data_IF_280244227063
#
_entry.id   IF_280244227063
#
_cell.length_a   1.000
_cell.length_b   1.000
_cell.length_c   1.000
_cell.angle_alpha   90.00
_cell.angle_beta   90.00
_cell.angle_gamma   90.00
#
_symmetry.space_group_name_H-M   'P 1'
#
loop_
_entity.id
_entity.type
_entity.pdbx_description
1 polymer ?
#
# COMPACT_ATOMS: atom_id res chain seq x y z
N UNK A 1 5.37 12.09 4.10
CA UNK A 1 5.00 11.44 4.32
C UNK A 1 6.19 10.37 4.82
N UNK A 2 6.00 9.25 6.21
CA UNK A 2 7.26 8.63 6.57
C UNK A 2 7.09 7.30 5.60
N UNK A 3 7.75 6.70 4.40
CA UNK A 3 7.09 5.49 4.57
C UNK A 3 7.18 4.83 5.55
N UNK A 4 6.20 3.78 5.72
CA UNK A 4 5.98 3.08 6.72
C UNK A 4 6.70 1.61 6.59
N UNK A 5 7.86 1.52 5.21
CA UNK A 5 8.82 0.74 5.33
C UNK A 5 9.87 1.17 6.45
N UNK A 6 10.16 -0.37 6.60
CA UNK A 6 11.36 -0.89 7.38
C UNK A 6 12.57 -1.07 6.89
N UNK A 7 13.19 -0.33 7.42
CA UNK A 7 15.05 -0.57 7.35
C UNK A 7 15.29 -1.60 7.66
N UNK A 8 14.97 -1.93 9.13
CA UNK A 8 15.17 -3.51 9.27
C UNK A 8 15.18 -4.60 8.57
N UNK A 9 16.12 -5.07 8.14
CA UNK A 9 16.45 -6.21 7.21
C UNK A 9 15.54 -7.78 8.58
N UNK A 10 14.53 -8.00 7.70
CA UNK A 10 14.34 -9.79 8.02
C UNK A 10 14.37 -10.45 6.97
N UNK A 11 14.45 -11.77 7.10
CA UNK A 11 14.59 -12.30 6.50
C UNK A 11 13.24 -12.63 5.58
N UNK A 12 12.27 -11.79 5.24
CA UNK A 12 10.69 -11.36 4.28
C UNK A 12 11.47 -10.83 3.70
N UNK A 13 12.55 -9.22 3.25
CA UNK A 13 13.24 -9.10 2.34
C UNK A 13 14.32 -10.02 1.49
N UNK A 14 14.40 -10.61 1.79
CA UNK A 14 14.77 -11.86 1.12
C UNK A 14 13.92 -12.20 0.03
N UNK A 15 12.76 -12.17 0.40
CA UNK A 15 12.15 -12.55 -0.71
C UNK A 15 11.50 -11.60 -1.66
N UNK A 16 11.27 -12.84 -3.25
CA UNK A 16 10.99 -11.98 -4.03
C UNK A 16 9.19 -10.68 -3.98
N UNK A 17 9.46 -10.11 -4.40
CA UNK A 17 7.91 -8.99 -4.26
C UNK A 17 7.19 -9.69 -4.98
N UNK A 18 7.27 -10.43 -6.06
CA UNK A 18 5.87 -11.10 -6.83
C UNK A 18 5.73 -12.35 -5.86
N UNK A 19 6.45 -13.27 -5.15
CA UNK A 19 6.04 -14.28 -4.64
C UNK A 19 4.92 -13.93 -3.11
N UNK A 20 5.63 -12.59 -2.72
CA UNK A 20 4.50 -12.00 -1.41
C UNK A 20 3.56 -11.41 -1.91
N UNK A 21 3.09 -11.02 -3.21
CA UNK A 21 2.10 -10.56 -3.52
C UNK A 21 1.73 -12.04 -4.10
N UNK A 22 1.96 -13.00 -4.53
CA UNK A 22 0.83 -14.20 -4.65
C UNK A 22 0.67 -14.99 -4.10
N UNK A 23 1.44 -15.13 -2.36
CA UNK A 23 1.03 -15.58 -1.23
C UNK A 23 -0.05 -15.23 -0.79
N UNK A 24 -0.31 -13.18 -0.69
CA UNK A 24 -0.97 -12.33 0.06
C UNK A 24 -2.62 -12.85 -0.79
N UNK A 25 -3.00 -12.65 -1.80
CA UNK A 25 -3.49 -13.12 -2.51
C UNK A 25 -4.35 -14.41 -2.64
N UNK A 26 -3.35 -15.45 -2.55
CA UNK A 26 -3.99 -16.90 -2.24
C UNK A 26 -4.41 -16.94 -0.83
N UNK A 27 -3.75 -16.34 0.13
CA UNK A 27 -3.77 -16.49 1.61
C UNK A 27 -4.95 -15.35 2.19
N UNK A 28 -5.21 -14.44 1.47
CA UNK A 28 -6.36 -13.99 1.50
C UNK A 28 -7.71 -14.40 0.59
N UNK A 29 -7.59 -15.01 -0.42
CA UNK A 29 -8.87 -15.91 -0.97
C UNK A 29 -8.96 -16.90 -0.11
N UNK A 30 -8.05 -17.53 0.61
CA UNK A 30 -8.23 -18.73 1.54
C UNK A 30 -9.04 -18.52 2.68
N UNK A 31 -8.69 -17.05 3.64
CA UNK A 31 -9.33 -17.01 4.69
C UNK A 31 -11.02 -16.34 4.18
N UNK A 32 -11.51 -16.18 3.27
CA UNK A 32 -12.75 -15.54 2.99
C UNK A 32 -13.45 -16.78 2.05
N UNK A 33 -12.74 -17.67 1.93
CA UNK A 33 -13.22 -19.12 0.88
C UNK A 33 -13.51 -20.09 1.98
N UNK A 34 -12.75 -20.75 2.84
CA UNK A 34 -12.73 -21.71 3.51
C UNK A 34 -13.54 -21.45 4.93
N UNK A 35 -14.06 -22.92 5.96
CA UNK A 35 -14.55 -22.90 6.58
C UNK A 35 -13.82 -22.35 8.14
N UNK A 36 -14.14 -21.84 9.09
CA UNK A 36 -14.09 -21.33 10.59
C UNK A 36 -12.78 -21.96 10.92
N UNK A 37 -12.81 -23.70 10.91
CA UNK A 37 -11.30 -24.38 11.28
C UNK A 37 -10.23 -24.00 10.46
N UNK A 38 -10.26 -24.02 9.33
CA UNK A 38 -9.09 -23.46 8.64
C UNK A 38 -8.73 -21.93 8.94
N UNK A 39 -9.88 -21.30 9.21
CA UNK A 39 -9.69 -19.26 9.28
C UNK A 39 -8.63 -19.79 10.81
N UNK A 40 -9.06 -20.37 11.56
CA UNK A 40 -8.61 -19.91 13.19
C UNK A 40 -7.06 -20.67 12.58
N UNK A 41 -6.42 -21.83 12.22
CA UNK A 41 -5.20 -22.10 11.36
C UNK A 41 -4.92 -21.00 10.90
N UNK A 42 -4.94 -20.08 10.07
CA UNK A 42 -4.75 -19.33 9.09
C UNK A 42 -4.50 -17.85 10.05
N UNK A 43 -5.28 -17.53 10.86
CA UNK A 43 -5.07 -16.89 11.41
C UNK A 43 -3.77 -16.70 12.99
N UNK A 44 -4.20 -17.99 13.00
CA UNK A 44 -2.63 -18.02 14.29
C UNK A 44 -1.52 -18.48 13.34
N UNK A 45 -1.25 -18.88 12.47
CA UNK A 45 -0.30 -18.71 11.44
C UNK A 45 0.13 -17.01 11.08
N UNK A 46 -0.78 -16.20 10.71
CA UNK A 46 -0.20 -14.89 10.34
C UNK A 46 -0.01 -14.19 11.76
N UNK A 47 -0.32 -14.47 12.72
CA UNK A 47 -0.10 -13.99 14.26
C UNK A 47 1.33 -14.15 14.09
N UNK A 48 1.49 -15.99 13.97
CA UNK A 48 3.15 -16.52 14.60
C UNK A 48 3.69 -15.55 13.46
N UNK A 49 3.50 -14.93 12.63
CA UNK A 49 4.71 -14.79 11.39
C UNK A 49 4.63 -12.84 11.65
N UNK A 50 3.50 -12.43 11.70
CA UNK A 50 3.51 -10.67 12.42
C UNK A 50 4.75 -10.74 13.91
N UNK A 51 4.82 -11.79 14.46
CA UNK A 51 5.30 -11.78 16.28
C UNK A 51 6.66 -12.07 15.37
N UNK A 52 7.13 -12.75 14.40
CA UNK A 52 8.62 -13.21 13.93
C UNK A 52 8.86 -11.91 13.36
N UNK A 53 8.15 -11.17 12.60
CA UNK A 53 8.82 -9.60 12.71
C UNK A 53 9.18 -8.76 13.55
N UNK A 54 8.97 -9.07 14.59
CA UNK A 54 9.71 -8.59 15.96
C UNK A 54 9.68 -7.01 16.07
N UNK A 55 11.15 -6.46 16.05
CA UNK A 55 11.12 -4.72 15.85
C UNK A 55 10.78 -4.61 14.71
N UNK A 56 10.42 -4.62 13.87
CA UNK A 56 10.10 -3.63 12.48
C UNK A 56 8.63 -3.84 12.35
N UNK A 57 7.55 -4.41 13.58
CA UNK A 57 6.46 -3.52 13.53
C UNK A 57 6.24 -2.13 14.64
N UNK A 58 6.92 -1.75 14.71
CA UNK A 58 7.17 -0.62 15.90
C UNK A 58 6.58 0.63 14.94
N UNK A 59 6.92 0.77 13.98
CA UNK A 59 6.07 1.94 13.13
C UNK A 59 4.44 1.34 13.00
N UNK A 60 3.98 0.63 13.03
CA UNK A 60 2.99 -0.02 12.74
C UNK A 60 2.05 -0.22 13.64
N UNK A 61 2.35 -0.17 15.19
CA UNK A 61 1.96 -0.64 16.40
C UNK A 61 0.37 0.42 16.10
N UNK A 62 0.33 1.81 15.83
CA UNK A 62 -1.04 2.42 15.63
C UNK A 62 -1.92 2.02 15.04
N UNK A 63 -1.56 1.39 13.63
CA UNK A 63 -2.30 1.35 12.92
C UNK A 63 -2.91 -0.53 13.34
N UNK A 64 -2.01 -1.33 14.00
CA UNK A 64 -2.59 -2.13 14.78
C UNK A 64 -3.47 -2.54 15.52
N UNK A 65 -3.32 -1.40 16.86
CA UNK A 65 -4.49 -0.80 17.91
C UNK A 65 -5.81 -0.88 17.23
N UNK A 66 -5.64 0.41 15.87
CA UNK A 66 -6.47 0.50 14.82
C UNK A 66 -7.59 -0.70 14.54
N UNK A 67 -7.09 -1.85 13.96
CA UNK A 67 -7.38 -2.76 13.52
C UNK A 67 -7.97 -3.76 14.56
N UNK A 68 -7.25 -3.67 16.12
CA UNK A 68 -7.95 -4.43 17.10
C UNK A 68 -9.08 -3.78 17.92
N UNK A 69 -9.05 -2.31 17.81
CA UNK A 69 -10.34 -1.93 18.06
C UNK A 69 -11.16 -1.98 17.05
N UNK A 70 -11.37 -2.17 15.89
CA UNK A 70 -12.38 -2.61 14.98
C UNK A 70 -13.02 -3.80 15.03
N UNK A 71 -11.97 -4.54 15.33
CA UNK A 71 -12.21 -6.28 15.41
C UNK A 71 -13.20 -6.60 16.69
N UNK A 72 -12.91 -5.46 17.99
CA UNK A 72 -13.78 -5.79 19.22
C UNK A 72 -15.15 -5.04 18.71
N UNK A 73 -14.63 -4.33 17.84
CA UNK A 73 -16.33 -3.70 17.72
C UNK A 73 -17.25 -4.03 16.76
N UNK A 74 -16.47 -5.12 15.61
CA UNK A 74 -17.62 -5.54 15.19
C UNK A 74 -17.95 -6.92 16.13
N UNK A 75 -17.20 -7.51 16.96
CA UNK A 75 -17.16 -9.16 17.73
C UNK A 75 -18.26 -7.86 18.41
N UNK A 76 -18.54 -7.03 19.12
CA UNK A 76 -19.29 -6.45 19.87
C UNK A 76 -20.77 -6.16 19.68
N UNK A 77 -21.10 -5.99 18.28
CA UNK A 77 -21.82 -5.14 17.76
C UNK A 77 -22.45 -6.97 17.04
N UNK A 78 -22.10 -8.12 17.02
CA UNK A 78 -23.14 -9.17 16.56
C UNK A 78 -23.04 -9.62 17.85
N UNK A 79 -22.71 -9.68 18.56
CA UNK A 79 -22.82 -10.43 20.08
C UNK A 79 -24.38 -9.59 20.66
N UNK A 80 -24.27 -8.02 19.63
CA UNK A 80 -25.25 -7.44 20.22
C UNK A 80 -27.06 -8.19 19.30
N UNK A 81 -26.20 -8.01 18.24
CA UNK A 81 -27.66 -9.13 17.34
C UNK A 81 -27.91 -10.43 17.70
N UNK A 82 -26.85 -11.23 18.58
CA UNK A 82 -27.21 -12.75 19.14
C UNK A 82 -26.56 -13.66 18.60
N UNK A 83 -25.67 -13.10 17.43
CA UNK A 83 -24.97 -14.09 16.42
C UNK A 83 -22.95 -13.65 17.33
N UNK A 84 -22.69 -14.55 18.24
CA UNK A 84 -21.34 -14.12 18.75
C UNK A 84 -20.36 -14.64 17.84
N UNK A 85 -20.75 -16.05 17.15
CA UNK A 85 -19.42 -16.84 16.53
C UNK A 85 -19.42 -15.82 15.39
N UNK A 86 -20.70 -15.38 14.64
CA UNK A 86 -20.36 -14.54 13.22
C UNK A 86 -19.14 -13.64 14.02
N UNK A 87 -19.21 -12.48 14.65
CA UNK A 87 -18.77 -12.08 15.29
C UNK A 87 -17.32 -11.84 15.18
N UNK A 88 -16.91 -12.93 16.31
CA UNK A 88 -15.87 -13.40 15.83
C UNK A 88 -15.00 -14.01 14.70
N UNK A 89 -15.69 -14.82 13.98
CA UNK A 89 -14.94 -14.81 12.73
C UNK A 89 -14.55 -13.90 11.98
N UNK A 90 -15.79 -12.55 11.74
CA UNK A 90 -15.65 -11.51 11.04
C UNK A 90 -14.14 -10.51 11.51
N UNK A 91 -14.22 -10.44 13.05
CA UNK A 91 -13.37 -9.98 13.57
C UNK A 91 -11.93 -10.58 13.21
N UNK A 92 -12.09 -12.11 13.38
CA UNK A 92 -10.51 -12.97 13.03
C UNK A 92 -9.94 -12.49 11.28
N UNK A 93 -11.05 -12.56 10.63
CA UNK A 93 -10.91 -12.27 9.67
C UNK A 93 -10.27 -11.05 9.02
N UNK A 94 -10.67 -9.92 9.30
CA UNK A 94 -10.57 -8.41 9.73
C UNK A 94 -8.66 -8.52 10.11
N UNK A 95 -8.77 -9.02 11.33
CA UNK A 95 -7.07 -9.23 11.92
C UNK A 95 -6.65 -9.87 10.79
N UNK A 96 -6.58 -10.92 10.45
CA UNK A 96 -5.33 -11.37 9.73
C UNK A 96 -5.37 -10.75 8.45
N UNK A 97 -6.60 -10.49 7.69
CA UNK A 97 -6.81 -9.42 6.14
C UNK A 97 -5.48 -8.33 6.74
N UNK A 98 -5.44 -7.90 8.06
CA UNK A 98 -5.15 -6.78 8.19
C UNK A 98 -3.67 -6.81 8.94
N UNK A 99 -3.57 -7.62 9.29
CA UNK A 99 -2.02 -8.34 9.41
C UNK A 99 -0.74 -8.40 7.95
N UNK A 100 -1.82 -9.30 7.56
CA UNK A 100 -1.07 -9.66 5.97
C UNK A 100 -0.57 -8.35 5.14
N UNK A 101 -1.62 -7.25 5.39
CA UNK A 101 -1.35 -5.92 4.25
C UNK A 101 -0.55 -5.48 5.04
N UNK A 102 -0.45 -5.34 6.41
CA UNK A 102 0.98 -4.14 7.13
C UNK A 102 1.92 -5.02 7.23
N UNK A 103 1.95 -6.41 6.99
CA UNK A 103 3.09 -7.38 7.21
C UNK A 103 3.64 -6.74 5.38
N UNK A 104 3.09 -6.58 4.35
CA UNK A 104 3.44 -6.64 2.97
C UNK A 104 4.29 -5.05 3.01
N UNK A 105 3.26 -4.33 3.48
CA UNK A 105 3.94 -2.93 3.37
C UNK A 105 4.67 -2.44 4.33
N UNK A 106 5.51 -3.34 5.11
CA UNK A 106 6.35 -3.11 5.76
C UNK A 106 7.64 -3.51 5.06
N UNK A 107 7.65 -4.95 4.57
CA UNK A 107 8.52 -5.71 4.16
C UNK A 107 8.81 -5.56 2.38
N UNK A 108 7.58 -4.68 1.65
CA UNK A 108 7.97 -4.37 0.22
C UNK A 108 7.90 -2.85 -0.11
N UNK A 109 9.14 -2.80 -0.79
CA UNK A 109 8.92 -1.08 -0.97
C UNK A 109 8.30 -1.02 -2.53
N UNK A 110 7.79 0.39 -2.26
CA UNK A 110 6.99 0.21 -3.95
C UNK A 110 7.17 0.71 -5.22
N UNK A 111 8.24 0.42 -5.17
CA UNK A 111 8.98 0.55 -6.63
C UNK A 111 9.25 -1.17 -6.96
N UNK A 112 9.57 -2.18 -6.14
CA UNK A 112 9.60 -3.32 -6.56
C UNK A 112 7.91 -4.16 -6.83
N UNK A 113 7.09 -3.26 -6.02
CA UNK A 113 5.80 -4.04 -6.37
C UNK A 113 5.02 -3.63 -7.77
N UNK A 114 5.99 -2.63 -8.44
CA UNK A 114 5.09 -1.75 -9.69
C UNK A 114 6.53 -2.66 -10.63
N UNK A 115 7.84 -3.33 -10.49
CA UNK A 115 8.57 -3.85 -11.33
C UNK A 115 7.78 -5.03 -11.50
N UNK A 116 6.90 -5.76 -10.37
CA UNK A 116 6.14 -7.10 -10.69
C UNK A 116 4.84 -7.02 -11.58
N UNK A 117 3.82 -5.51 -11.15
CA UNK A 117 3.37 -5.18 -12.12
C UNK A 117 3.41 -5.14 -13.34
N UNK A 118 4.95 -4.73 -13.69
CA UNK A 118 4.90 -4.37 -15.19
C UNK A 118 5.37 -5.99 -15.90
N UNK A 119 5.54 -6.50 -15.17
CA UNK A 119 6.44 -7.59 -15.28
C UNK A 119 5.17 -8.89 -15.58
N UNK A 120 3.96 -8.41 -14.76
CA UNK A 120 2.75 -9.06 -14.95
C UNK A 120 1.53 -8.74 -16.29
N UNK A 121 1.96 -7.44 -16.59
CA UNK A 121 1.29 -6.57 -17.58
C UNK A 121 2.09 -7.91 -19.22
N UNK A 122 3.36 -7.52 -19.08
CA UNK A 122 4.36 -7.66 -20.29
C UNK A 122 3.35 -8.62 -21.10
N UNK A 123 2.93 -10.05 -20.78
CA UNK A 123 2.24 -11.30 -21.40
C UNK A 123 0.95 -10.76 -22.20
N UNK A 124 0.61 -9.02 -21.81
CA UNK A 124 -0.39 -8.44 -22.48
C UNK A 124 -0.15 -7.90 -23.81
N UNK A 125 1.13 -7.89 -24.18
CA UNK A 125 1.90 -7.46 -25.18
C UNK A 125 1.47 -8.50 -26.59
N UNK A 126 1.81 -9.71 -25.75
CA UNK A 126 0.71 -10.43 -27.18
C UNK A 126 -0.77 -10.36 -27.78
N UNK A 127 -1.52 -9.86 -26.76
CA UNK A 127 -3.11 -9.24 -27.03
C UNK A 127 -3.05 -7.87 -28.06
N UNK A 128 -2.10 -7.48 -28.05
CA UNK A 128 -2.01 -6.03 -28.95
C UNK A 128 -1.96 -4.94 -28.19
N UNK A 129 -2.07 -5.32 -26.80
CA UNK A 129 -2.10 -4.02 -26.10
C UNK A 129 -0.84 -3.96 -25.94
N UNK A 130 -0.05 -2.56 -25.69
CA UNK A 130 1.40 -1.60 -25.81
C UNK A 130 1.90 -1.84 -24.40
N UNK A 131 2.04 -2.90 -23.80
CA UNK A 131 2.09 -2.80 -22.43
C UNK A 131 3.49 -2.22 -22.11
N UNK A 132 4.29 -2.06 -23.06
CA UNK A 132 5.54 -1.03 -22.58
C UNK A 132 5.19 0.31 -22.36
N UNK A 133 3.82 0.84 -22.59
CA UNK A 133 2.93 2.69 -22.84
C UNK A 133 2.49 2.43 -21.44
N UNK A 134 1.85 1.33 -21.19
CA UNK A 134 1.10 1.70 -19.65
C UNK A 134 2.48 1.16 -18.66
N UNK A 135 3.40 0.61 -18.67
CA UNK A 135 4.69 0.48 -17.74
C UNK A 135 5.27 2.24 -17.65
N UNK A 136 5.47 2.52 -18.77
CA UNK A 136 5.73 3.65 -18.73
C UNK A 136 4.77 4.57 -18.23
N UNK A 137 3.52 4.48 -18.47
CA UNK A 137 2.75 5.61 -17.95
C UNK A 137 2.80 5.15 -16.19
N UNK A 138 2.70 4.23 -16.15
CA UNK A 138 2.56 3.95 -14.67
C UNK A 138 3.90 4.20 -13.79
N UNK A 139 5.02 4.03 -14.73
CA UNK A 139 6.18 4.53 -13.83
C UNK A 139 6.12 6.01 -13.30
N UNK A 140 5.81 6.48 -15.08
CA UNK A 140 5.48 8.32 -14.42
C UNK A 140 4.62 8.89 -13.58
N UNK A 141 3.16 7.77 -13.75
CA UNK A 141 2.42 7.82 -12.26
C UNK A 141 3.49 8.21 -10.95
N UNK A 142 3.81 7.26 -10.57
CA UNK A 142 4.43 7.34 -9.52
C UNK A 142 5.34 8.03 -9.26
N UNK A 143 6.12 8.40 -10.15
CA UNK A 143 7.48 9.35 -10.02
C UNK A 143 6.46 11.03 -10.12
N UNK A 144 5.53 10.95 -10.82
CA UNK A 144 4.51 12.19 -10.48
C UNK A 144 3.97 11.67 -8.68
N UNK A 145 3.65 10.98 -8.34
CA UNK A 145 3.23 11.07 -6.96
C UNK A 145 4.21 11.83 -5.99
N UNK A 146 5.39 11.00 -5.92
CA UNK A 146 6.34 11.51 -5.12
C UNK A 146 7.10 12.85 -5.07
N UNK A 147 7.12 13.11 -6.42
CA UNK A 147 7.34 14.90 -6.93
C UNK A 147 5.93 15.41 -6.05
N UNK A 148 5.00 15.45 -6.24
CA UNK A 148 3.75 15.75 -6.04
C UNK A 148 3.99 15.94 -4.54
N UNK A 149 4.17 15.07 -3.59
CA UNK A 149 4.61 15.54 -2.70
C UNK A 149 5.23 15.88 -1.73
N UNK A 150 6.85 15.52 -2.80
CA UNK A 150 7.67 16.69 -2.65
C UNK A 150 6.80 18.17 -2.18
N UNK A 151 7.04 18.58 -3.47
CA UNK A 151 6.09 19.87 -3.94
C UNK A 151 5.16 20.35 -2.98
N UNK A 152 4.39 19.97 -2.67
CA UNK A 152 3.71 20.29 -1.52
C UNK A 152 4.29 20.53 -0.53
N UNK A 153 5.14 19.66 -0.23
CA UNK A 153 5.95 19.92 1.39
C UNK A 153 6.75 21.54 1.00
N UNK A 154 7.65 21.58 0.25
CA UNK A 154 8.27 22.55 0.01
C UNK A 154 7.53 23.99 -0.28
N UNK A 155 6.19 24.03 -0.49
CA UNK A 155 5.42 24.82 -0.84
C UNK A 155 4.70 25.23 0.86
N UNK A 156 4.26 24.27 1.55
CA UNK A 156 3.44 24.87 2.93
C UNK A 156 5.04 24.96 3.57
N UNK A 157 5.89 24.53 3.81
CA UNK A 157 7.37 25.09 4.18
C UNK A 157 7.54 26.60 4.10
N UNK A 158 7.23 26.88 2.78
CA UNK A 158 7.90 28.50 2.59
C UNK A 158 6.62 29.32 3.06
N UNK A 159 5.47 28.83 2.85
CA UNK A 159 3.69 29.32 3.55
C UNK A 159 3.93 29.44 5.35
N UNK A 160 4.60 28.07 5.62
CA UNK A 160 4.41 28.54 6.99
C UNK A 160 5.38 29.72 7.91
N UNK A 161 6.99 29.75 6.77
CA UNK A 161 7.52 30.76 7.03
C UNK A 161 7.27 32.29 7.21
N UNK A 162 6.11 32.29 6.06
CA UNK A 162 5.67 33.35 5.53
C UNK A 162 4.67 34.13 6.65
N UNK A 163 3.27 32.68 7.40
CA UNK A 163 2.03 33.05 7.37
C UNK A 163 2.58 32.54 9.23
N UNK A 164 2.97 31.94 9.40
CA UNK A 164 3.05 31.13 10.81
C UNK A 164 2.34 29.98 11.10
N UNK A 165 1.64 29.68 9.81
CA UNK A 165 0.76 28.86 9.48
C UNK A 165 0.66 28.01 8.79
N UNK A 166 0.16 26.23 8.67
CA UNK A 166 0.33 25.44 7.30
C UNK A 166 -0.78 26.01 5.98
N UNK A 167 -0.68 25.71 4.93
CA UNK A 167 -1.21 27.06 4.47
C UNK A 167 -2.55 25.54 3.97
N UNK A 168 -2.67 24.27 4.01
CA UNK A 168 -3.90 23.60 3.91
C UNK A 168 -4.32 23.69 1.94
N UNK A 169 -5.40 23.93 2.26
CA UNK A 169 -6.07 23.60 0.70
C UNK A 169 -5.69 25.50 -0.03
N UNK A 170 -5.30 26.33 0.54
CA UNK A 170 -4.92 27.32 0.19
C UNK A 170 -3.79 27.41 -0.67
N UNK A 171 -2.90 25.67 -0.97
CA UNK A 171 -1.31 25.59 -1.47
C UNK A 171 -2.01 24.69 -2.99
N UNK A 172 -3.33 24.42 -2.91
CA UNK A 172 -3.85 23.32 -4.35
C UNK A 172 -3.39 24.05 -5.54
N UNK A 173 -4.05 25.38 -5.43
CA UNK A 173 -3.86 26.41 -7.04
C UNK A 173 -2.19 26.44 -6.88
N UNK A 174 -1.63 26.77 -6.38
CA UNK A 174 0.10 26.64 -6.88
C UNK A 174 0.64 25.41 -6.96
N UNK A 175 0.48 24.34 -6.32
CA UNK A 175 0.60 23.13 -6.60
C UNK A 175 0.22 22.71 -7.75
N UNK A 176 -0.85 22.68 -8.36
CA UNK A 176 -1.38 22.71 -9.58
C UNK A 176 -0.67 23.00 -10.73
N UNK A 177 -0.55 24.51 -10.62
CA UNK A 177 0.21 24.90 -12.11
C UNK A 177 1.50 24.51 -12.18
N UNK A 178 2.46 24.27 -10.61
CA UNK A 178 3.94 23.52 -10.76
C UNK A 178 3.51 22.19 -11.12
N UNK A 179 2.58 21.45 -10.82
CA UNK A 179 2.34 20.05 -11.72
C UNK A 179 2.54 20.01 -13.31
N UNK A 180 1.03 20.91 -13.50
CA UNK A 180 1.42 20.81 -14.36
C UNK A 180 2.13 21.52 -16.10
N UNK A 181 2.84 22.19 -15.44
CA UNK A 181 4.19 22.83 -15.50
C UNK A 181 5.42 21.78 -15.67
N UNK A 182 5.13 20.71 -14.91
CA UNK A 182 6.24 19.51 -15.12
C UNK A 182 6.25 18.87 -15.43
N UNK A 183 4.12 18.61 -15.70
CA UNK A 183 4.02 17.35 -16.74
C UNK A 183 4.05 17.63 -18.33
N UNK A 184 4.16 19.03 -18.51
CA UNK A 184 4.20 19.43 -20.04
C UNK A 184 5.85 19.27 -19.97
N UNK A 185 7.15 19.80 -19.47
CA UNK A 185 8.18 19.38 -19.63
C UNK A 185 8.57 18.29 -20.25
N UNK A 186 7.74 16.51 -19.63
CA UNK A 186 8.12 15.96 -19.25
C UNK A 186 7.38 15.05 -20.90
N UNK A 187 6.54 15.97 -21.02
CA UNK A 187 5.58 15.35 -22.56
C UNK A 187 6.94 15.45 -23.94
N UNK A 188 6.79 17.29 -23.54
CA UNK A 188 8.14 17.83 -24.44
C UNK A 188 9.18 16.59 -24.60
N UNK A 189 9.90 16.51 -22.87
CA UNK A 189 11.24 15.59 -23.32
C UNK A 189 11.01 13.99 -24.14
N UNK A 190 9.56 13.75 -23.79
CA UNK A 190 9.35 12.09 -24.37
C UNK A 190 8.79 12.66 -25.79
N UNK A 191 8.09 13.40 -25.80
CA UNK A 191 8.14 13.30 -27.72
C UNK A 191 9.13 13.68 -28.84
N UNK A 192 10.53 13.93 -27.89
CA UNK A 192 11.96 14.43 -28.65
C UNK A 192 12.49 12.99 -28.47
N UNK A 193 12.03 12.34 -27.77
CA UNK A 193 13.00 10.81 -27.75
C UNK A 193 12.30 9.59 -28.33
N UNK A 194 10.93 9.56 -28.30
CA UNK A 194 10.15 8.46 -28.94
C UNK A 194 9.44 8.97 -30.05
N UNK A 195 10.28 8.28 -31.02
CA UNK A 195 10.01 8.04 -32.49
C UNK A 195 7.88 7.92 -32.75
N UNK A 196 7.65 8.81 -33.74
CA UNK A 196 6.34 8.57 -34.00
C UNK A 196 6.17 6.90 -34.30
#
# INVERSE_FOLDING_TARGET
>A
MGSFYSDHRTWLHAVSASLKLILLAVFGTVLFVFDNTVLLACTALCLLFFASLGRATLPARKLLTMVVAAGLLIAAFHAYMQQPLLGLVSALRLLSASLLGIALMLTTRTNDVLDVLESWLSPLNRFGIRSNALALQLALMLRFTEHFFIQWRRLDDAHRVRTGKSGGFKLLAPLTIRMLTSAQRVADALELRLPP
#
